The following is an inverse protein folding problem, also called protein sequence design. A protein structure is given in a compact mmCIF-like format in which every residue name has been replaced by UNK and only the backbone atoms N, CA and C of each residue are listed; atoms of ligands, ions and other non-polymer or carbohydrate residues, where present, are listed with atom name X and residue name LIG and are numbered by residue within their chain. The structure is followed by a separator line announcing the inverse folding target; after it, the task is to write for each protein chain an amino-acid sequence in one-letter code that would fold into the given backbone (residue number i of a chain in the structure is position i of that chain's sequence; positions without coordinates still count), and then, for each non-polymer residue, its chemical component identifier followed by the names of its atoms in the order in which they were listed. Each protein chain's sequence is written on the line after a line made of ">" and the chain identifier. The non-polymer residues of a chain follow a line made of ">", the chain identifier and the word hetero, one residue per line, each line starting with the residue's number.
data_IF_816338385738
#
_entry.id   IF_816338385738
#
_cell.length_a   1.000
_cell.length_b   1.000
_cell.length_c   1.000
_cell.angle_alpha   90.00
_cell.angle_beta   90.00
_cell.angle_gamma   90.00
#
_symmetry.space_group_name_H-M   'P 1'
#
loop_
_entity.id
_entity.type
_entity.pdbx_description
1 polymer ?
#
# COMPACT_ATOMS: atom_id res chain seq x y z
N UNK A 1 11.61 10.90 -17.64
CA UNK A 1 12.03 9.66 -17.54
C UNK A 1 11.34 8.26 -16.99
N UNK A 2 11.05 6.97 -17.33
CA UNK A 2 9.81 6.30 -16.24
C UNK A 2 11.15 5.84 -15.47
N UNK A 3 11.01 5.71 -13.92
CA UNK A 3 11.42 5.42 -12.66
C UNK A 3 10.14 3.25 -12.97
N UNK A 4 11.50 2.67 -13.01
CA UNK A 4 11.10 1.21 -13.00
C UNK A 4 9.73 0.92 -11.39
N UNK A 5 8.75 0.56 -12.07
CA UNK A 5 7.29 0.68 -11.31
C UNK A 5 7.78 -0.17 -9.86
N UNK A 6 7.30 0.36 -8.75
CA UNK A 6 8.00 -0.46 -7.03
C UNK A 6 6.54 -1.63 -7.08
N UNK A 7 6.89 -2.42 -6.77
CA UNK A 7 5.63 -3.59 -6.28
C UNK A 7 5.96 -3.75 -4.95
N UNK A 8 5.25 -3.85 -4.15
CA UNK A 8 4.76 -4.53 -2.89
C UNK A 8 3.73 -4.79 -2.36
N UNK A 9 3.29 -6.23 -1.83
CA UNK A 9 2.09 -7.01 -1.45
C UNK A 9 2.42 -7.47 -0.24
N UNK A 10 1.15 -7.90 0.54
CA UNK A 10 0.70 -8.55 1.24
C UNK A 10 -0.19 -9.88 1.07
N UNK A 11 -0.60 -10.67 1.96
CA UNK A 11 -1.38 -12.03 1.57
C UNK A 11 -3.04 -11.73 0.90
N UNK A 12 -3.00 -10.33 0.31
CA UNK A 12 -4.74 -10.53 0.00
C UNK A 12 -3.99 -9.58 -1.23
N UNK A 13 -3.37 -8.69 -1.69
CA UNK A 13 -2.96 -7.61 -2.39
C UNK A 13 -1.79 -7.27 -2.78
N UNK A 14 -1.43 -7.19 -3.99
CA UNK A 14 -0.67 -6.48 -4.97
C UNK A 14 -0.65 -4.99 -5.26
N UNK A 15 0.14 -4.42 -4.73
CA UNK A 15 0.59 -2.99 -4.96
C UNK A 15 1.89 -2.54 -6.34
N UNK A 16 1.23 -2.05 -7.06
CA UNK A 16 2.30 -1.50 -8.39
C UNK A 16 2.16 -0.45 -8.78
N UNK A 17 3.15 0.51 -7.85
CA UNK A 17 3.69 1.35 -7.87
C UNK A 17 4.09 2.06 -9.22
N UNK A 18 3.39 3.37 -9.37
CA UNK A 18 4.36 4.37 -10.70
C UNK A 18 4.45 5.97 -10.04
N UNK A 19 5.83 6.42 -10.36
CA UNK A 19 5.99 7.51 -10.30
C UNK A 19 6.08 7.64 -11.44
N UNK A 20 5.50 8.70 -11.75
CA UNK A 20 5.56 9.58 -13.76
C UNK A 20 6.20 10.70 -13.24
N UNK A 21 6.88 11.77 -14.28
CA UNK A 21 6.48 13.26 -14.53
C UNK A 21 5.60 13.33 -15.89
N UNK A 22 4.92 14.06 -15.60
CA UNK A 22 3.49 14.93 -16.23
C UNK A 22 3.32 16.15 -15.65
N UNK A 23 3.49 17.57 -15.75
CA UNK A 23 4.18 17.94 -16.89
C UNK A 23 5.62 17.64 -16.92
N UNK A 24 6.68 17.61 -17.56
CA UNK A 24 8.20 18.17 -17.09
C UNK A 24 8.67 18.77 -16.27
N UNK A 25 9.51 18.44 -15.53
CA UNK A 25 9.30 19.26 -14.24
C UNK A 25 8.37 18.76 -13.13
N UNK A 26 7.28 18.37 -13.04
CA UNK A 26 6.42 18.01 -12.22
C UNK A 26 6.16 16.45 -11.88
N UNK A 27 5.88 15.60 -10.59
CA UNK A 27 6.33 14.33 -10.64
C UNK A 27 4.92 14.47 -9.89
N UNK A 28 3.98 13.25 -10.13
CA UNK A 28 2.90 12.59 -10.09
C UNK A 28 2.97 11.00 -9.42
N UNK A 29 2.17 10.21 -9.05
CA UNK A 29 2.36 8.76 -8.55
C UNK A 29 0.87 8.43 -8.81
N UNK A 30 0.98 7.01 -9.25
CA UNK A 30 -0.60 6.25 -9.26
C UNK A 30 0.11 4.61 -8.83
N UNK A 31 -0.75 4.52 -7.92
CA UNK A 31 -0.93 3.26 -7.19
C UNK A 31 -1.81 2.12 -8.40
N UNK A 32 -1.78 0.75 -8.55
CA UNK A 32 -2.76 -0.44 -9.07
C UNK A 32 -2.45 -0.98 -8.22
N UNK A 33 -3.62 -1.54 -7.45
CA UNK A 33 -4.72 -2.61 -6.72
C UNK A 33 -4.88 -3.66 -7.06
N UNK A 34 -3.74 -4.66 -7.54
CA UNK A 34 -4.41 -5.76 -7.58
C UNK A 34 -4.92 -7.00 -6.24
N UNK A 35 -6.56 -7.28 -6.18
CA UNK A 35 -7.04 -7.80 -5.32
C UNK A 35 -7.07 -9.17 -5.61
N UNK A 36 -6.71 -10.17 -5.14
CA UNK A 36 -7.12 -11.89 -5.06
C UNK A 36 -8.45 -12.12 -4.15
N UNK A 37 -9.82 -11.31 -5.45
CA UNK A 37 -10.89 -11.71 -4.74
C UNK A 37 -11.46 -13.45 -5.49
N UNK A 38 -10.88 -14.56 -5.06
CA UNK A 38 -11.56 -15.45 -5.30
C UNK A 38 -11.81 -15.96 -5.99
N UNK A 39 -11.41 -15.56 -7.25
CA UNK A 39 -11.88 -15.73 -8.87
C UNK A 39 -11.95 -14.61 -9.45
N UNK A 40 -12.54 -13.55 -9.27
CA UNK A 40 -12.51 -11.74 -9.68
C UNK A 40 -11.04 -11.15 -9.81
N UNK A 41 -10.46 -10.47 -11.27
CA UNK A 41 -9.60 -9.62 -10.75
C UNK A 41 -10.16 -8.11 -10.39
N UNK A 42 -10.12 -7.47 -9.06
CA UNK A 42 -10.20 -6.09 -9.04
C UNK A 42 -9.30 -5.58 -8.62
N UNK A 43 -8.91 -5.07 -9.95
CA UNK A 43 -8.15 -3.99 -10.20
C UNK A 43 -8.78 -2.71 -10.34
N UNK A 44 -8.16 -2.03 -8.94
CA UNK A 44 -8.42 -0.63 -8.78
C UNK A 44 -7.26 0.55 -8.70
N UNK A 45 -7.08 2.31 -9.20
CA UNK A 45 -6.29 2.74 -9.63
C UNK A 45 -6.21 3.71 -8.22
N UNK A 46 -5.58 4.04 -7.64
CA UNK A 46 -5.53 5.45 -6.97
C UNK A 46 -4.54 6.04 -7.51
N UNK A 47 -4.33 7.41 -7.97
CA UNK A 47 -3.84 8.74 -7.76
C UNK A 47 -3.38 9.57 -6.94
N UNK A 48 -2.38 10.66 -7.05
CA UNK A 48 -1.76 11.35 -6.02
C UNK A 48 -2.66 12.66 -6.52
N UNK A 49 -3.51 12.52 -5.13
CA UNK A 49 -4.26 14.37 -5.13
C UNK A 49 -3.38 15.59 -5.96
N UNK A 50 -1.96 15.34 -5.81
CA UNK A 50 -1.18 16.80 -5.83
C UNK A 50 0.14 15.93 -6.71
N UNK A 51 0.28 17.01 -7.70
CA UNK A 51 1.81 16.92 -8.01
C UNK A 51 3.34 17.47 -7.60
N UNK A 52 4.41 17.00 -7.20
CA UNK A 52 5.37 17.07 -6.52
C UNK A 52 6.42 17.71 -7.09
N UNK A 53 7.14 18.60 -6.48
CA UNK A 53 8.56 19.17 -6.83
C UNK A 53 9.49 18.50 -7.39
N UNK A 54 9.72 17.01 -7.12
CA UNK A 54 10.80 16.41 -7.04
C UNK A 54 10.32 14.72 -7.16
N UNK A 55 10.89 14.25 -7.96
CA UNK A 55 10.60 12.57 -8.53
C UNK A 55 11.19 11.73 -7.05
N UNK A 56 12.10 12.04 -6.06
CA UNK A 56 12.13 11.46 -4.84
C UNK A 56 10.89 11.92 -3.89
N UNK A 57 10.82 13.03 -3.90
CA UNK A 57 8.56 13.38 -2.98
C UNK A 57 8.10 12.51 -3.31
N UNK A 58 7.73 12.45 -5.22
CA UNK A 58 6.99 11.86 -5.43
C UNK A 58 6.85 9.89 -5.23
N UNK A 59 8.39 9.94 -5.08
CA UNK A 59 8.69 8.69 -4.58
C UNK A 59 8.14 8.10 -3.27
N UNK A 60 8.53 8.97 -2.30
CA UNK A 60 8.41 9.06 -0.98
C UNK A 60 6.44 8.79 -0.61
N UNK A 61 6.05 9.83 -1.35
CA UNK A 61 4.54 9.97 -0.74
C UNK A 61 3.76 8.42 -1.32
N UNK A 62 4.46 8.53 -2.57
CA UNK A 62 3.36 7.02 -3.36
C UNK A 62 4.00 5.97 -2.48
N UNK A 63 5.18 5.47 -1.55
CA UNK A 63 5.52 4.43 -0.95
C UNK A 63 4.75 4.51 0.43
N UNK A 64 4.30 5.77 1.11
CA UNK A 64 3.73 6.06 1.95
C UNK A 64 2.69 5.59 2.03
N UNK A 65 1.67 6.01 0.69
CA UNK A 65 0.36 5.80 0.37
C UNK A 65 0.09 3.75 0.09
N UNK A 66 0.87 3.63 -0.41
CA UNK A 66 1.07 2.05 -0.58
C UNK A 66 1.20 1.42 0.92
N UNK A 67 2.23 1.71 1.42
CA UNK A 67 2.36 1.26 2.93
C UNK A 67 1.16 1.11 3.39
N UNK A 68 0.44 2.49 3.40
CA UNK A 68 -0.93 2.43 4.15
C UNK A 68 -2.16 1.70 3.73
N UNK A 69 -2.05 1.32 2.79
CA UNK A 69 -3.38 0.79 2.01
C UNK A 69 -2.82 -0.87 2.46
N UNK A 70 -1.78 -1.38 2.32
CA UNK A 70 -1.43 -2.19 3.17
C UNK A 70 -1.37 -2.76 4.52
N UNK A 71 -1.77 -3.93 5.01
CA UNK A 71 -2.35 -4.13 6.40
C UNK A 71 -1.73 -3.59 7.99
N UNK A 72 -2.16 -2.53 7.71
CA UNK A 72 -2.13 -1.32 8.73
C UNK A 72 -2.37 -1.59 10.28
N UNK A 73 -2.79 -2.41 10.34
CA UNK A 73 -2.39 -3.28 12.20
C UNK A 73 -1.86 -4.05 12.09
N UNK A 74 -0.55 -4.49 12.43
CA UNK A 74 -0.24 -5.71 13.29
C UNK A 74 -1.08 -5.80 14.26
N UNK A 75 -2.20 -6.35 14.07
CA UNK A 75 -3.81 -6.78 14.80
C UNK A 75 -2.63 -7.09 16.16
N UNK A 76 -3.28 -5.92 16.84
CA UNK A 76 -2.30 -6.35 18.54
C UNK A 76 -4.05 -6.96 19.50
N UNK A 77 -4.55 -7.68 18.49
CA UNK A 77 -6.03 -8.75 18.50
C UNK A 77 -5.14 -9.65 18.55
N UNK A 78 -4.37 -10.26 18.28
CA UNK A 78 -3.82 -11.80 18.77
C UNK A 78 -2.51 -12.08 19.73
N UNK A 79 -3.04 -11.57 20.99
CA UNK A 79 -2.86 -12.18 21.93
C UNK A 79 -4.04 -13.03 22.32
N UNK A 80 -3.67 -13.88 21.85
CA UNK A 80 -4.35 -15.18 22.28
C UNK A 80 -4.95 -15.70 23.79
N UNK A 81 -5.60 -14.90 24.30
CA UNK A 81 -6.09 -15.00 25.71
C UNK A 81 -5.42 -16.19 26.64
N UNK A 82 -4.85 -15.00 27.56
CA UNK A 82 -4.34 -15.99 28.89
C UNK A 82 -5.46 -15.92 29.71
N UNK A 83 -5.75 -17.38 29.69
CA UNK A 83 -6.46 -18.38 30.11
C UNK A 83 -6.05 -18.33 31.29
N UNK A 84 -6.51 -17.61 32.71
CA UNK A 84 -6.48 -17.70 33.83
C UNK A 84 -6.35 -18.59 34.59
N UNK A 85 -5.62 -19.61 34.51
CA UNK A 85 -5.42 -20.59 35.43
C UNK A 85 -5.95 -20.48 36.47
N UNK A 86 -6.57 -21.42 37.47
CA UNK A 86 -7.05 -21.09 39.10
C UNK A 86 -8.71 -20.30 38.98
N UNK A 87 -9.47 -21.00 38.69
CA UNK A 87 -10.36 -21.23 39.95
C UNK A 87 -11.11 -22.47 40.34
N UNK A 88 -10.35 -23.33 41.00
CA UNK A 88 -11.19 -24.59 41.72
C UNK A 88 -12.06 -24.10 43.12
N UNK A 89 -13.05 -24.76 42.35
CA UNK A 89 -14.17 -25.04 43.48
C UNK A 89 -14.61 -26.35 43.74
#
# INVERSE_FOLDING_TARGET
>A
MSAHPTTIADHRRTLVMHVMEDPPGRYTWRIVVEEKCGGAECDSMIEAATDYGSQAEAEAACWAAGNSMLDGQRAASELPGMYPKDMRH
#
